data_IF_743860300034
#
_entry.id   IF_743860300034
#
_cell.length_a   1.000
_cell.length_b   1.000
_cell.length_c   1.000
_cell.angle_alpha   90.00
_cell.angle_beta   90.00
_cell.angle_gamma   90.00
#
_symmetry.space_group_name_H-M   'P 1'
#
loop_
_entity.id
_entity.type
_entity.pdbx_description
1 polymer ?
#
# COMPACT_ATOMS: atom_id res chain seq x y z
N UNK A 1 -19.75 24.64 29.65
CA UNK A 1 -18.55 24.91 29.49
C UNK A 1 -17.77 24.44 29.69
N UNK A 2 -17.70 23.18 29.12
CA UNK A 2 -16.16 23.14 28.09
C UNK A 2 -15.04 22.85 28.73
N UNK A 3 -14.04 21.71 28.22
CA UNK A 3 -14.23 21.36 27.13
C UNK A 3 -13.65 19.57 27.14
N UNK A 4 -14.34 18.82 26.72
CA UNK A 4 -13.96 17.43 26.80
C UNK A 4 -12.76 17.17 25.38
N UNK A 5 -11.59 16.78 26.26
CA UNK A 5 -10.13 16.33 25.17
C UNK A 5 -10.06 15.07 24.91
N UNK A 6 -11.09 13.81 24.07
CA UNK A 6 -10.27 12.76 23.88
C UNK A 6 -9.38 13.10 23.20
N UNK A 7 -7.85 12.57 23.01
CA UNK A 7 -6.76 11.57 22.26
C UNK A 7 -6.56 10.35 22.58
N UNK A 8 -7.39 9.64 21.96
CA UNK A 8 -7.37 8.20 21.51
C UNK A 8 -6.41 8.93 20.08
N UNK A 9 -5.17 8.41 19.72
CA UNK A 9 -4.79 7.87 18.60
C UNK A 9 -3.07 7.47 19.14
N UNK A 10 -2.36 6.68 18.61
CA UNK A 10 -0.81 6.36 17.99
C UNK A 10 -0.86 5.32 19.36
N UNK A 11 -1.51 3.68 19.75
CA UNK A 11 -0.73 2.66 20.14
C UNK A 11 0.49 2.25 19.07
N UNK A 12 1.23 3.27 19.41
CA UNK A 12 2.83 2.64 19.14
C UNK A 12 3.38 1.73 19.58
N UNK A 13 3.50 0.46 18.17
CA UNK A 13 3.70 -0.58 18.78
C UNK A 13 5.60 -0.90 19.01
N UNK A 14 5.61 -0.64 20.54
CA UNK A 14 6.74 -0.99 21.14
C UNK A 14 7.29 -2.44 20.93
N UNK A 15 7.85 -2.86 20.25
CA UNK A 15 8.84 -4.30 20.29
C UNK A 15 9.18 -4.58 21.02
N UNK A 16 8.99 -4.32 22.43
CA UNK A 16 10.12 -4.65 22.97
C UNK A 16 10.10 -5.99 24.08
N UNK A 17 10.71 -6.89 23.02
CA UNK A 17 10.71 -8.29 23.83
C UNK A 17 11.89 -8.72 23.02
N UNK A 18 13.31 -9.54 23.86
CA UNK A 18 15.15 -9.65 23.04
C UNK A 18 14.93 -11.36 22.72
N UNK A 19 15.81 -11.21 21.59
CA UNK A 19 16.51 -12.57 21.19
C UNK A 19 15.62 -13.00 20.16
N UNK A 20 16.68 -13.11 18.86
CA UNK A 20 18.39 -14.24 18.91
C UNK A 20 18.93 -12.68 17.89
N UNK A 21 19.86 -13.11 17.63
CA UNK A 21 21.24 -12.25 17.43
C UNK A 21 20.75 -12.08 16.10
N UNK A 22 20.24 -10.75 15.68
CA UNK A 22 19.96 -10.65 14.33
C UNK A 22 20.46 -9.64 13.38
N UNK A 23 21.16 -10.49 12.23
CA UNK A 23 22.52 -9.68 11.33
C UNK A 23 21.80 -9.22 10.18
N UNK A 24 22.18 -7.77 10.46
CA UNK A 24 21.44 -6.84 9.75
C UNK A 24 22.81 -6.68 7.78
N UNK A 25 22.44 -7.28 6.98
CA UNK A 25 23.22 -6.46 5.91
C UNK A 25 22.66 -5.42 5.43
N UNK A 26 23.78 -4.76 4.79
CA UNK A 26 23.57 -3.65 4.03
C UNK A 26 24.06 -4.17 2.63
N UNK A 27 23.64 -4.22 1.72
CA UNK A 27 23.99 -4.07 0.14
C UNK A 27 23.93 -2.76 -0.83
N UNK A 28 25.35 -2.52 -1.73
CA UNK A 28 24.65 -1.29 -2.18
C UNK A 28 24.87 -1.57 -3.16
N UNK A 29 25.02 -0.64 -4.57
CA UNK A 29 24.97 -0.93 -5.44
C UNK A 29 26.15 -0.85 -6.55
N UNK A 30 26.75 -0.99 -7.98
CA UNK A 30 28.13 -1.38 -8.43
C UNK A 30 28.73 -0.32 -8.72
N UNK A 31 28.53 0.66 -7.23
CA UNK A 31 29.92 2.03 -7.75
C UNK A 31 30.58 2.33 -6.14
N UNK A 32 29.84 1.73 -5.40
CA UNK A 32 30.30 2.58 -3.59
C UNK A 32 30.71 1.50 -2.90
N UNK A 33 31.53 1.90 -2.30
CA UNK A 33 32.18 0.94 -1.50
C UNK A 33 32.08 0.98 -0.12
N UNK A 34 31.13 0.02 0.63
CA UNK A 34 30.17 0.67 1.60
C UNK A 34 29.42 -0.97 1.84
N UNK A 35 29.32 -1.43 0.76
CA UNK A 35 28.62 -3.18 1.61
C UNK A 35 28.98 -3.66 3.12
N UNK A 36 28.07 -4.14 4.06
CA UNK A 36 28.34 -4.34 5.42
C UNK A 36 27.87 -5.19 5.87
N UNK A 37 28.19 -6.16 6.85
CA UNK A 37 27.47 -6.74 7.88
C UNK A 37 27.68 -6.12 9.00
N UNK A 38 26.10 -5.53 10.03
CA UNK A 38 25.98 -5.31 11.11
C UNK A 38 25.38 -5.85 12.18
N UNK A 39 25.96 -5.93 13.38
CA UNK A 39 25.03 -6.31 14.40
C UNK A 39 23.90 -5.66 15.16
N UNK A 40 24.09 -4.04 14.84
CA UNK A 40 23.17 -3.81 15.13
C UNK A 40 22.61 -2.64 13.80
N UNK A 41 20.96 -2.89 14.23
CA UNK A 41 20.17 -2.29 13.17
C UNK A 41 20.53 -0.64 13.20
N UNK A 42 21.01 0.06 14.45
CA UNK A 42 21.43 1.57 14.17
C UNK A 42 22.78 1.54 13.36
N UNK A 43 23.23 1.00 13.06
CA UNK A 43 24.46 1.11 12.64
C UNK A 43 24.32 1.07 10.80
N UNK A 44 23.81 -0.21 10.99
CA UNK A 44 23.01 -0.77 9.46
C UNK A 44 22.08 0.44 8.86
N UNK A 45 21.23 1.25 9.42
CA UNK A 45 20.51 2.18 9.06
C UNK A 45 21.13 3.58 8.69
N UNK A 46 22.38 3.87 9.34
CA UNK A 46 22.84 4.93 9.56
C UNK A 46 23.99 4.62 8.19
N UNK A 47 24.78 3.41 7.41
CA UNK A 47 24.87 2.70 6.60
C UNK A 47 24.39 3.10 5.28
N UNK A 48 22.62 2.61 5.42
CA UNK A 48 22.20 2.69 4.42
C UNK A 48 21.58 4.10 3.95
N UNK A 49 21.45 5.09 4.77
CA UNK A 49 21.22 6.35 4.54
C UNK A 49 22.82 6.79 3.58
N UNK A 50 24.00 6.39 3.93
CA UNK A 50 25.02 7.46 3.66
C UNK A 50 25.10 6.95 2.17
N UNK A 51 24.42 5.99 1.24
CA UNK A 51 24.95 5.62 0.35
C UNK A 51 23.02 5.00 -0.64
N UNK A 52 22.57 6.36 -1.28
CA UNK A 52 21.89 6.00 -2.47
C UNK A 52 21.14 4.81 -2.71
N UNK A 53 20.51 4.32 -2.93
CA UNK A 53 20.08 2.80 -3.60
C UNK A 53 21.01 1.94 -3.28
N UNK A 54 21.23 2.14 -1.44
CA UNK A 54 21.06 1.04 -0.67
C UNK A 54 20.16 -0.42 0.04
N UNK A 55 19.89 -1.06 -0.23
CA UNK A 55 19.34 -2.21 0.94
C UNK A 55 19.72 -2.77 1.74
N UNK A 56 18.72 -2.75 2.71
CA UNK A 56 18.81 -3.22 4.20
C UNK A 56 17.85 -4.18 4.15
N UNK A 57 18.95 -5.51 5.13
CA UNK A 57 17.89 -6.41 5.24
C UNK A 57 18.28 -7.67 6.64
N UNK A 58 17.37 -8.11 7.24
CA UNK A 58 17.98 -8.79 8.98
C UNK A 58 17.97 -10.19 8.65
N UNK A 59 18.57 -10.67 8.59
CA UNK A 59 18.53 -12.49 8.68
C UNK A 59 18.97 -13.12 10.12
N UNK A 60 18.38 -14.19 9.86
CA UNK A 60 18.79 -14.84 11.70
C UNK A 60 20.00 -15.87 11.26
N UNK A 61 20.86 -15.76 9.85
CA UNK A 61 21.70 -16.80 9.64
C UNK A 61 22.81 -15.40 9.33
N UNK A 62 24.24 -15.46 10.26
CA UNK A 62 25.34 -14.45 9.23
C UNK A 62 26.49 -14.96 8.27
N UNK A 63 25.63 -16.36 7.53
CA UNK A 63 26.29 -16.76 6.12
C UNK A 63 25.04 -16.13 5.43
N UNK A 64 23.85 -15.89 5.52
CA UNK A 64 22.98 -15.71 4.46
C UNK A 64 23.10 -13.80 4.49
N UNK A 65 23.41 -13.31 5.17
CA UNK A 65 23.66 -11.93 5.42
C UNK A 65 24.80 -11.50 5.24
N UNK A 66 26.08 -12.56 5.09
CA UNK A 66 27.28 -12.10 4.02
C UNK A 66 27.13 -12.48 2.22
N UNK A 67 26.32 -13.80 1.90
CA UNK A 67 25.67 -13.58 1.12
C UNK A 67 24.81 -12.31 0.33
N UNK A 68 24.09 -11.72 0.73
CA UNK A 68 23.73 -10.48 0.76
C UNK A 68 24.09 -9.52 0.74
N UNK A 69 25.21 -8.95 1.42
CA UNK A 69 25.71 -7.48 1.59
C UNK A 69 26.69 -7.43 -0.26
N UNK A 70 27.32 -8.95 -0.09
CA UNK A 70 28.22 -9.18 -1.06
C UNK A 70 27.66 -9.30 -2.44
N UNK A 71 26.39 -9.43 -2.37
CA UNK A 71 25.57 -9.60 -3.92
C UNK A 71 25.40 -7.78 -3.93
N UNK A 72 26.32 -7.57 -5.22
CA UNK A 72 25.76 -6.13 -5.45
C UNK A 72 24.47 -5.78 -5.32
N UNK A 73 23.67 -4.56 -5.22
CA UNK A 73 22.24 -4.37 -5.90
C UNK A 73 22.51 -3.93 -7.22
N UNK A 74 21.70 -4.84 -8.53
CA UNK A 74 21.75 -4.53 -9.24
C UNK A 74 20.60 -3.62 -8.92
N UNK A 75 20.54 -2.68 -10.20
CA UNK A 75 19.37 -1.59 -9.90
C UNK A 75 18.32 -2.31 -11.12
N UNK A 76 18.07 -3.64 -10.93
CA UNK A 76 16.63 -3.93 -10.76
C UNK A 76 15.88 -3.43 -9.45
N UNK A 77 15.33 -2.22 -9.94
CA UNK A 77 13.97 -2.50 -9.65
C UNK A 77 13.10 -3.13 -9.81
N UNK A 78 12.59 -3.76 -8.48
CA UNK A 78 11.68 -5.18 -8.61
C UNK A 78 10.66 -3.44 -8.38
N UNK A 79 10.59 -2.88 -9.52
CA UNK A 79 9.54 -2.47 -9.80
C UNK A 79 8.67 -3.51 -10.29
N UNK A 80 7.27 -3.69 -9.27
CA UNK A 80 6.24 -5.04 -9.54
C UNK A 80 6.19 -4.35 -11.59
N UNK A 81 6.18 -5.44 -12.34
CA UNK A 81 6.04 -5.57 -13.30
C UNK A 81 6.11 -4.34 -14.14
N UNK A 82 6.51 -3.84 -15.18
CA UNK A 82 6.63 -2.53 -16.25
C UNK A 82 5.81 -2.74 -16.51
N UNK A 83 5.39 -1.33 -15.87
CA UNK A 83 3.92 -0.47 -16.50
C UNK A 83 4.58 -0.23 -17.92
N UNK A 84 3.40 -0.63 -19.14
CA UNK A 84 3.94 0.00 -20.79
C UNK A 84 3.78 1.68 -20.34
N UNK A 85 5.40 2.16 -20.43
CA UNK A 85 4.64 3.53 -20.64
C UNK A 85 4.16 3.71 -22.10
N UNK A 86 2.89 4.52 -21.32
CA UNK A 86 1.95 5.04 -22.61
C UNK A 86 1.00 5.53 -22.36
N UNK A 87 0.15 4.96 -21.34
CA UNK A 87 -1.49 5.57 -20.93
C UNK A 87 -1.27 6.58 -20.04
N UNK A 88 -1.88 7.52 -20.40
CA UNK A 88 -1.97 8.48 -19.82
C UNK A 88 -2.97 8.27 -18.89
N UNK A 89 -2.82 8.15 -17.47
CA UNK A 89 -3.98 7.93 -16.89
C UNK A 89 -5.23 8.68 -16.94
N UNK A 90 -6.40 8.41 -17.66
CA UNK A 90 -7.59 8.85 -17.90
C UNK A 90 -7.98 9.52 -16.76
N UNK A 91 -7.91 8.97 -15.38
CA UNK A 91 -8.10 9.50 -14.29
C UNK A 91 -7.43 9.69 -13.41
N UNK A 92 -7.95 11.00 -12.28
CA UNK A 92 -7.09 11.13 -11.52
C UNK A 92 -6.97 10.40 -10.40
N UNK A 93 -5.96 9.50 -9.58
CA UNK A 93 -6.05 9.22 -8.14
C UNK A 93 -6.90 9.55 -6.67
N UNK A 94 -7.76 8.84 -6.31
CA UNK A 94 -8.49 9.04 -5.59
C UNK A 94 -8.37 9.09 -4.27
N UNK A 95 -8.56 10.39 -3.41
CA UNK A 95 -7.66 10.37 -2.25
C UNK A 95 -8.96 9.74 -1.21
N UNK A 96 -8.43 9.05 0.06
CA UNK A 96 -8.63 8.36 1.24
C UNK A 96 -9.85 8.92 1.62
N UNK A 97 -10.12 9.87 1.84
CA UNK A 97 -11.80 10.81 2.34
C UNK A 97 -12.51 10.39 1.68
N UNK A 98 -12.79 9.93 0.24
CA UNK A 98 -13.39 10.28 -1.08
C UNK A 98 -14.23 8.97 -0.68
N UNK A 99 -12.67 8.13 -0.88
CA UNK A 99 -12.75 6.35 -0.69
C UNK A 99 -13.73 6.31 0.71
N UNK A 100 -13.53 6.99 2.05
CA UNK A 100 -14.49 6.68 2.81
C UNK A 100 -15.81 7.48 2.66
N UNK A 101 -15.75 8.93 2.11
CA UNK A 101 -17.31 8.70 2.09
C UNK A 101 -18.28 8.38 0.82
N UNK A 102 -17.68 7.21 -0.41
CA UNK A 102 -18.12 6.32 -0.83
C UNK A 102 -18.65 5.34 -0.36
N UNK A 103 -17.78 4.88 0.53
CA UNK A 103 -17.88 3.82 1.35
C UNK A 103 -19.33 3.75 2.79
N UNK A 104 -19.31 5.08 2.86
CA UNK A 104 -20.50 5.68 4.07
C UNK A 104 -22.32 5.46 2.61
N UNK A 105 -21.77 5.73 1.49
CA UNK A 105 -22.98 5.78 0.31
C UNK A 105 -23.58 4.19 0.57
N UNK A 106 -22.57 3.47 0.22
CA UNK A 106 -22.67 1.65 0.09
C UNK A 106 -23.76 1.63 1.58
N UNK A 107 -22.90 1.90 2.46
CA UNK A 107 -23.66 1.29 3.64
C UNK A 107 -24.66 1.87 4.02
N UNK A 108 -24.92 3.51 3.19
CA UNK A 108 -26.36 3.86 3.95
C UNK A 108 -27.94 3.59 2.63
N UNK A 109 -26.91 2.62 1.83
CA UNK A 109 -28.25 2.76 0.30
C UNK A 109 -28.09 3.69 -0.15
N UNK A 110 -27.12 4.93 -0.18
CA UNK A 110 -27.53 5.95 -1.29
C UNK A 110 -26.98 5.91 -2.50
N UNK A 111 -27.98 5.25 -3.22
CA UNK A 111 -27.93 5.15 -4.62
C UNK A 111 -27.68 5.90 -5.64
N UNK A 112 -27.97 7.45 -5.19
CA UNK A 112 -27.71 8.36 -6.19
C UNK A 112 -26.02 8.87 -5.84
N UNK A 113 -26.03 9.28 -4.78
CA UNK A 113 -24.36 9.62 -4.09
C UNK A 113 -23.70 8.78 -4.91
N UNK A 114 -23.57 6.88 -5.01
CA UNK A 114 -22.80 6.80 -5.46
C UNK A 114 -22.72 6.79 -6.65
N UNK A 115 -23.70 6.75 -7.34
CA UNK A 115 -24.10 6.95 -9.12
C UNK A 115 -22.85 8.45 -9.41
N UNK A 116 -23.38 9.00 -8.96
CA UNK A 116 -22.51 10.64 -8.87
C UNK A 116 -20.89 10.28 -8.70
N UNK A 117 -20.75 9.78 -7.78
CA UNK A 117 -19.35 9.60 -7.10
C UNK A 117 -18.34 8.65 -8.53
N UNK A 118 -19.40 7.12 -8.66
CA UNK A 118 -18.53 6.20 -9.89
C UNK A 118 -18.63 7.40 -11.11
N UNK A 119 -19.81 7.83 -11.58
CA UNK A 119 -19.75 8.59 -12.97
C UNK A 119 -18.65 9.51 -13.27
N UNK A 120 -18.14 10.75 -11.94
CA UNK A 120 -17.37 11.19 -11.65
C UNK A 120 -15.72 10.78 -12.31
N UNK A 121 -15.24 9.78 -11.48
CA UNK A 121 -14.34 9.10 -11.78
C UNK A 121 -14.16 7.28 -11.45
N UNK A 122 -14.04 6.64 -12.26
CA UNK A 122 -13.99 4.91 -12.29
C UNK A 122 -13.07 4.59 -11.22
N UNK A 123 -12.37 5.44 -11.27
CA UNK A 123 -11.08 5.27 -9.91
C UNK A 123 -11.77 4.88 -8.92
N UNK A 124 -12.94 5.11 -8.49
CA UNK A 124 -13.66 4.38 -7.24
C UNK A 124 -14.11 3.09 -6.86
N UNK A 125 -14.01 2.42 -8.26
CA UNK A 125 -14.60 1.03 -8.07
C UNK A 125 -13.10 0.23 -8.67
N UNK A 126 -12.54 0.72 -9.86
CA UNK A 126 -11.39 -0.02 -10.35
C UNK A 126 -10.13 0.81 -10.75
N UNK A 127 -8.91 0.48 -10.15
CA UNK A 127 -7.42 1.12 -10.30
C UNK A 127 -6.91 1.23 -11.77
N UNK A 128 -6.08 2.20 -11.65
CA UNK A 128 -5.55 2.11 -13.50
C UNK A 128 -4.94 0.87 -13.85
N UNK A 129 -4.32 -0.17 -13.04
CA UNK A 129 -4.05 -1.63 -13.38
C UNK A 129 -5.10 -2.59 -13.28
N UNK A 130 -6.21 -2.33 -13.26
CA UNK A 130 -7.54 -3.15 -13.36
C UNK A 130 -7.76 -4.11 -12.31
N UNK A 131 -7.51 -3.67 -10.91
CA UNK A 131 -7.44 -3.66 -9.69
C UNK A 131 -8.52 -3.26 -9.34
N UNK A 132 -9.21 -4.48 -8.25
CA UNK A 132 -10.32 -3.19 -7.36
C UNK A 132 -9.91 -2.51 -6.30
N UNK A 133 -10.61 -1.21 -6.60
CA UNK A 133 -10.12 -0.46 -5.19
C UNK A 133 -10.69 -0.95 -4.00
N UNK A 134 -9.55 -0.69 -3.23
CA UNK A 134 -10.04 -0.79 -1.31
C UNK A 134 -10.60 0.05 -0.84
N UNK A 135 -11.63 -0.10 -0.17
CA UNK A 135 -12.33 0.95 0.43
C UNK A 135 -12.18 0.86 1.81
N UNK A 136 -11.91 -0.06 2.33
CA UNK A 136 -11.19 -0.53 3.62
C UNK A 136 -10.00 -1.35 3.92
N UNK A 137 -9.07 -0.35 4.46
CA UNK A 137 -7.39 -1.18 4.54
C UNK A 137 -7.33 -2.55 4.81
N UNK A 138 -7.96 -2.29 6.25
CA UNK A 138 -7.60 -3.30 7.51
C UNK A 138 -7.92 -5.08 6.78
N UNK A 139 -9.18 -5.19 6.03
CA UNK A 139 -10.06 -6.26 5.53
C UNK A 139 -9.89 -6.26 4.12
N UNK A 140 -9.03 -5.25 3.60
CA UNK A 140 -9.05 -5.66 2.13
C UNK A 140 -9.99 -5.59 1.48
N UNK A 141 -11.63 -4.58 1.77
CA UNK A 141 -12.09 -4.59 1.11
C UNK A 141 -12.40 -3.87 0.22
N UNK A 142 -13.14 -4.36 -0.77
CA UNK A 142 -13.80 -3.64 -2.11
C UNK A 142 -15.32 -3.01 -2.08
N UNK A 143 -15.85 -2.24 -3.03
CA UNK A 143 -17.27 -1.87 -3.09
C UNK A 143 -18.30 -2.75 -2.72
N UNK A 144 -18.19 -4.46 -3.85
CA UNK A 144 -18.74 -5.08 -3.46
C UNK A 144 -18.62 -5.69 -2.06
N UNK A 145 -17.44 -6.16 -1.52
CA UNK A 145 -17.58 -6.85 0.18
C UNK A 145 -18.62 -6.13 0.73
N UNK A 146 -18.30 -4.57 0.52
CA UNK A 146 -19.03 -3.60 1.69
C UNK A 146 -20.77 -3.57 1.59
N UNK A 147 -21.06 -3.76 0.28
CA UNK A 147 -22.54 -4.45 -0.05
C UNK A 147 -22.85 -5.15 0.04
N UNK A 148 -22.35 -6.22 -0.11
CA UNK A 148 -22.31 -7.55 0.32
C UNK A 148 -22.68 -7.74 1.71
N UNK A 149 -21.71 -7.05 2.36
CA UNK A 149 -21.83 -7.40 4.44
C UNK A 149 -23.39 -6.24 4.63
N UNK A 150 -23.34 -5.44 3.61
CA UNK A 150 -24.36 -4.43 4.46
C UNK A 150 -25.90 -4.63 3.64
N UNK A 151 -25.83 -6.36 2.98
CA UNK A 151 -26.79 -6.71 2.26
C UNK A 151 -27.50 -6.08 1.19
N UNK A 152 -26.92 -5.19 0.82
CA UNK A 152 -27.19 -4.32 -0.68
C UNK A 152 -27.43 -4.80 -1.81
N UNK A 153 -28.26 -5.85 -2.20
CA UNK A 153 -28.24 -6.36 -3.78
C UNK A 153 -28.26 -5.56 -4.91
N UNK A 154 -29.39 -4.17 -4.52
CA UNK A 154 -29.56 -3.10 -5.57
C UNK A 154 -28.44 -2.73 -6.07
N UNK A 155 -27.74 -2.42 -4.90
CA UNK A 155 -25.47 -1.33 -5.13
C UNK A 155 -24.94 -2.67 -5.71
N UNK A 156 -24.88 -3.70 -5.25
CA UNK A 156 -24.19 -4.78 -6.24
C UNK A 156 -24.38 -4.57 -7.25
N UNK A 157 -25.47 -4.74 -7.58
CA UNK A 157 -26.08 -4.62 -9.15
C UNK A 157 -25.71 -3.61 -9.98
N UNK A 158 -25.92 -2.74 -9.43
CA UNK A 158 -25.36 -1.48 -9.84
C UNK A 158 -23.48 -1.35 -9.70
N UNK A 159 -23.03 -1.75 -9.05
CA UNK A 159 -21.67 -1.91 -9.42
C UNK A 159 -21.29 -2.98 -10.31
N UNK A 160 -21.94 -3.60 -10.95
CA UNK A 160 -21.87 -4.97 -11.39
C UNK A 160 -22.07 -4.00 -12.85
N UNK A 161 -23.13 -3.46 -13.10
CA UNK A 161 -23.33 -2.93 -14.37
C UNK A 161 -22.27 -1.81 -14.83
N UNK A 162 -21.38 -0.77 -13.84
CA UNK A 162 -20.48 0.29 -14.68
C UNK A 162 -19.59 -0.67 -14.60
N UNK A 163 -19.08 -2.02 -13.97
CA UNK A 163 -17.38 -2.61 -14.45
C UNK A 163 -17.89 -3.18 -15.72
N UNK A 164 -18.95 -3.84 -16.37
CA UNK A 164 -19.57 -4.40 -17.47
C UNK A 164 -19.65 -3.61 -18.63
N UNK A 165 -19.85 -1.63 -18.49
CA UNK A 165 -20.54 -0.70 -18.99
C UNK A 165 -18.68 -0.60 -20.06
N UNK A 166 -19.23 -0.50 -21.13
CA UNK A 166 -18.36 -0.10 -22.11
C UNK A 166 -17.72 1.18 -21.99
N UNK A 167 -19.15 2.21 -21.95
CA UNK A 167 -18.74 3.40 -22.04
C UNK A 167 -17.84 4.42 -21.13
N UNK A 168 -17.60 3.22 -19.88
CA UNK A 168 -17.26 4.35 -18.86
C UNK A 168 -15.66 4.43 -18.58
N UNK A 169 -15.01 3.63 -19.24
CA UNK A 169 -13.49 2.99 -19.32
C UNK A 169 -12.53 3.67 -20.31
#
# INVERSE_FOLDING_TARGET
MSDNQNNSDEEFFDCTEPFPSKFYAVAVPRSSPGAGLFSNIAQAKSRLKSIKGSRLKAFDSIQEASIYSNCPVSESTETPSSVPEGEAVKFPSIKQPDLIRLRKYIEANDVESIKNCVADNPMFLITGCDTPTILQLVFRFNAIHIASKAGRSDVIKLIISYIESTEFW
#
